data_IF_272613156305
#
_entry.id   IF_272613156305
#
_cell.length_a   1.000
_cell.length_b   1.000
_cell.length_c   1.000
_cell.angle_alpha   90.00
_cell.angle_beta   90.00
_cell.angle_gamma   90.00
#
_symmetry.space_group_name_H-M   'P 1'
#
loop_
_entity.id
_entity.type
_entity.pdbx_description
1 polymer ?
#
# COMPACT_ATOMS: atom_id res chain seq x y z
N UNK A 1 -30.72 9.18 31.04
CA UNK A 1 -30.41 9.93 29.90
C UNK A 1 -29.48 9.69 29.05
N UNK A 2 -29.98 9.93 27.79
CA UNK A 2 -29.67 9.04 26.04
C UNK A 2 -28.16 9.27 25.74
N UNK A 3 -27.26 8.13 26.33
CA UNK A 3 -26.17 8.05 25.60
C UNK A 3 -26.07 7.14 24.46
N UNK A 4 -27.11 7.39 23.41
CA UNK A 4 -27.22 7.03 21.50
C UNK A 4 -26.82 8.19 20.87
N UNK A 5 -25.89 8.98 21.35
CA UNK A 5 -25.66 10.36 20.53
C UNK A 5 -24.69 10.26 19.33
N UNK A 6 -23.91 8.74 19.16
CA UNK A 6 -22.78 8.87 18.11
C UNK A 6 -22.52 7.67 17.28
N UNK A 7 -23.72 6.61 17.19
CA UNK A 7 -23.65 5.51 16.67
C UNK A 7 -23.41 5.50 14.82
N UNK A 8 -23.56 6.15 14.30
CA UNK A 8 -23.82 6.26 12.65
C UNK A 8 -22.96 7.48 12.34
N UNK A 9 -21.39 7.33 11.89
CA UNK A 9 -20.52 7.40 11.29
C UNK A 9 -21.55 6.55 9.53
N UNK A 10 -21.63 7.81 9.03
CA UNK A 10 -22.27 7.24 7.78
C UNK A 10 -21.46 6.17 7.40
N UNK A 11 -21.56 5.21 6.50
CA UNK A 11 -20.83 3.79 5.74
C UNK A 11 -19.72 4.68 4.97
N UNK A 12 -20.33 5.63 4.27
CA UNK A 12 -19.91 6.26 3.06
C UNK A 12 -18.36 7.30 3.98
N UNK A 13 -18.72 7.69 5.32
CA UNK A 13 -17.72 8.41 5.59
C UNK A 13 -16.68 7.68 6.07
N UNK A 14 -16.80 6.06 6.66
CA UNK A 14 -15.71 5.44 7.22
C UNK A 14 -14.94 4.40 5.88
N UNK A 15 -15.16 4.60 5.21
CA UNK A 15 -14.87 3.97 3.48
C UNK A 15 -14.55 5.51 2.88
N UNK A 16 -14.62 6.71 3.48
CA UNK A 16 -13.54 7.97 2.71
C UNK A 16 -12.16 8.14 3.56
N UNK A 17 -12.48 7.67 5.25
CA UNK A 17 -11.66 8.27 6.35
C UNK A 17 -10.68 6.94 5.83
N UNK A 18 -10.66 5.63 5.59
CA UNK A 18 -10.01 4.60 5.52
C UNK A 18 -9.07 4.93 4.50
N UNK A 19 -9.66 5.20 3.19
CA UNK A 19 -9.09 5.68 2.20
C UNK A 19 -7.57 6.67 1.93
N UNK A 20 -8.09 7.65 2.62
CA UNK A 20 -7.38 8.97 3.23
C UNK A 20 -6.39 8.36 3.96
N UNK A 21 -6.58 7.18 4.95
CA UNK A 21 -6.07 6.94 6.45
C UNK A 21 -4.44 5.89 5.62
N UNK A 22 -4.95 5.18 4.72
CA UNK A 22 -4.36 4.18 3.34
C UNK A 22 -3.37 5.02 2.89
N UNK A 23 -4.02 6.00 2.21
CA UNK A 23 -2.88 7.31 0.75
C UNK A 23 -1.92 7.52 1.78
N UNK A 24 -2.56 8.57 3.26
CA UNK A 24 -1.71 9.20 4.28
C UNK A 24 -0.58 8.65 4.18
N UNK A 25 -0.81 7.32 4.98
CA UNK A 25 0.33 6.88 5.56
C UNK A 25 0.91 5.66 5.28
N UNK A 26 0.00 4.73 4.51
CA UNK A 26 1.40 3.94 3.56
C UNK A 26 1.71 4.48 2.09
N UNK A 27 1.08 5.06 1.34
CA UNK A 27 1.32 5.79 -0.03
C UNK A 27 2.69 7.08 0.61
N UNK A 28 1.96 7.82 1.68
CA UNK A 28 3.03 8.97 2.41
C UNK A 28 4.33 8.34 2.93
N UNK A 29 4.46 7.34 3.23
CA UNK A 29 5.95 6.96 4.29
C UNK A 29 6.44 6.33 2.90
N UNK A 30 5.79 5.63 1.81
CA UNK A 30 6.48 5.55 0.71
C UNK A 30 7.16 6.42 0.21
N UNK A 31 6.28 8.09 0.07
CA UNK A 31 7.22 8.66 -0.54
C UNK A 31 8.18 9.40 -0.10
N UNK A 32 7.97 9.92 1.75
CA UNK A 32 8.57 10.33 2.59
C UNK A 32 10.41 8.96 2.54
N UNK A 33 9.96 7.98 2.46
CA UNK A 33 11.48 7.06 2.22
C UNK A 33 11.76 7.45 0.81
N UNK A 34 10.84 7.52 -0.36
CA UNK A 34 12.00 7.86 -1.25
C UNK A 34 12.69 9.30 -1.67
N UNK A 35 11.99 10.21 -0.92
CA UNK A 35 12.38 11.36 -0.55
C UNK A 35 13.60 11.84 0.38
N UNK A 36 13.22 11.03 1.21
CA UNK A 36 14.45 11.29 2.18
C UNK A 36 15.95 10.14 1.31
N UNK A 37 15.14 9.35 0.74
CA UNK A 37 16.74 7.93 0.07
C UNK A 37 17.24 9.51 -0.96
N UNK A 38 16.90 10.05 -1.62
CA UNK A 38 17.02 11.58 -2.69
C UNK A 38 18.15 12.21 -1.78
N UNK A 39 17.40 13.15 -0.63
CA UNK A 39 18.00 13.94 0.03
C UNK A 39 19.33 13.37 0.57
N UNK A 40 19.27 12.23 0.87
CA UNK A 40 20.55 11.91 1.71
C UNK A 40 21.63 11.36 0.60
N UNK A 41 21.39 11.29 -0.67
CA UNK A 41 22.64 11.04 -1.92
C UNK A 41 22.84 12.21 -2.58
N UNK A 42 22.32 13.19 -2.55
CA UNK A 42 22.80 14.59 -2.45
C UNK A 42 23.77 15.61 -0.96
N UNK A 43 23.59 14.37 -0.05
CA UNK A 43 24.32 15.44 1.29
C UNK A 43 26.20 15.16 0.89
N UNK A 44 26.98 16.12 1.07
CA UNK A 44 28.49 16.42 0.78
C UNK A 44 28.81 15.55 1.99
N UNK A 45 28.81 13.95 2.59
CA UNK A 45 29.32 12.94 3.11
C UNK A 45 29.96 12.13 2.58
N UNK A 46 31.25 12.43 3.06
CA UNK A 46 32.51 10.97 2.64
C UNK A 46 32.56 10.02 3.25
N UNK A 47 30.99 9.20 3.26
CA UNK A 47 31.00 8.00 3.69
C UNK A 47 31.42 6.95 2.92
N UNK A 48 31.59 5.60 3.47
CA UNK A 48 31.90 4.57 2.04
C UNK A 48 30.65 4.08 1.93
N UNK A 49 30.29 3.75 0.28
CA UNK A 49 28.87 3.54 -0.64
C UNK A 49 28.72 2.17 0.56
N UNK A 50 29.04 1.76 1.02
CA UNK A 50 28.51 0.05 1.87
C UNK A 50 27.85 0.71 3.13
N UNK A 51 28.59 1.45 3.54
CA UNK A 51 27.55 2.10 5.00
C UNK A 51 26.22 3.18 4.76
N UNK A 52 26.54 3.94 3.33
CA UNK A 52 25.75 4.77 2.79
C UNK A 52 24.12 4.01 2.11
N UNK A 53 24.23 2.65 1.82
CA UNK A 53 23.70 2.33 1.46
C UNK A 53 22.65 1.30 2.59
N UNK A 54 23.28 0.95 3.47
CA UNK A 54 23.03 0.25 4.83
C UNK A 54 22.44 1.42 5.53
N UNK A 55 22.52 2.47 5.84
CA UNK A 55 21.83 3.59 6.62
C UNK A 55 20.23 3.95 5.65
N UNK A 56 20.44 4.15 4.33
CA UNK A 56 19.51 4.63 3.79
C UNK A 56 18.20 3.15 3.54
N UNK A 57 18.76 2.14 4.01
CA UNK A 57 17.87 0.81 3.79
C UNK A 57 17.34 1.10 4.93
N UNK A 58 17.97 1.12 6.48
CA UNK A 58 17.75 1.10 8.12
C UNK A 58 16.75 2.35 8.01
N UNK A 59 16.87 3.29 7.28
CA UNK A 59 16.41 4.97 6.94
C UNK A 59 14.61 4.12 6.67
N UNK A 60 14.63 3.71 5.15
CA UNK A 60 13.44 3.37 4.47
C UNK A 60 12.87 2.47 4.92
N UNK A 61 13.41 1.40 5.87
CA UNK A 61 12.57 0.57 6.89
C UNK A 61 11.90 0.64 8.01
N UNK A 62 12.75 1.91 8.75
CA UNK A 62 11.89 2.61 9.71
C UNK A 62 10.80 3.46 9.51
N UNK A 63 10.70 3.72 8.06
CA UNK A 63 9.92 4.66 7.69
C UNK A 63 8.45 3.95 7.37
N UNK A 64 8.69 2.99 6.41
CA UNK A 64 7.58 1.74 6.10
C UNK A 64 6.88 0.90 7.29
N UNK A 65 8.04 0.37 8.14
CA UNK A 65 7.74 0.00 9.64
C UNK A 65 6.70 0.91 10.31
N UNK A 66 6.92 2.04 10.38
CA UNK A 66 6.34 3.38 11.07
C UNK A 66 5.10 3.61 10.40
N UNK A 67 5.21 3.94 8.84
CA UNK A 67 3.81 4.14 8.41
C UNK A 67 2.94 3.03 8.41
N UNK A 68 2.85 1.92 8.65
CA UNK A 68 2.61 0.70 8.57
C UNK A 68 1.55 0.22 9.76
N UNK A 69 2.74 0.80 11.03
CA UNK A 69 2.32 0.64 12.38
C UNK A 69 0.94 1.72 12.45
N UNK A 70 1.18 3.05 12.01
CA UNK A 70 0.43 3.72 12.45
C UNK A 70 -1.06 4.07 11.56
N UNK A 71 -0.92 3.48 10.40
CA UNK A 71 -2.05 3.00 9.55
C UNK A 71 -2.69 1.82 10.29
N UNK A 72 -1.99 0.58 10.86
CA UNK A 72 -3.13 -0.47 11.37
C UNK A 72 -3.29 0.08 12.60
N UNK A 73 -2.66 1.23 13.38
CA UNK A 73 -3.75 2.09 14.91
C UNK A 73 -4.92 2.79 14.04
N UNK A 74 -4.94 3.77 13.00
CA UNK A 74 -6.02 3.84 12.05
C UNK A 74 -6.75 2.82 11.97
N UNK A 75 -7.02 2.27 11.21
CA UNK A 75 -7.86 0.67 10.65
C UNK A 75 -7.93 0.44 12.22
N UNK A 76 -7.76 -0.01 13.20
CA UNK A 76 -8.24 -0.23 14.60
C UNK A 76 -9.51 0.59 14.58
N UNK A 77 -9.68 1.68 14.61
CA UNK A 77 -10.41 2.97 14.85
C UNK A 77 -11.84 2.66 13.81
N UNK A 78 -11.38 2.57 12.69
CA UNK A 78 -11.86 1.92 11.70
C UNK A 78 -13.00 1.21 11.74
N UNK A 79 -12.31 0.07 12.55
CA UNK A 79 -13.19 -1.13 12.94
C UNK A 79 -13.64 -1.75 13.84
N UNK A 80 -13.89 -0.45 14.99
CA UNK A 80 -13.87 0.05 16.07
C UNK A 80 -13.64 -1.00 17.20
N UNK A 81 -12.44 -1.40 17.03
CA UNK A 81 -11.61 -2.72 17.94
C UNK A 81 -10.68 -1.92 18.94
N UNK A 82 -11.38 -2.78 20.19
CA UNK A 82 -10.25 -2.41 21.31
C UNK A 82 -8.79 -2.77 20.82
N UNK A 83 -8.49 -3.69 20.25
CA UNK A 83 -7.38 -4.64 19.81
C UNK A 83 -6.01 -3.58 19.19
N UNK A 84 -6.11 -2.31 19.35
CA UNK A 84 -5.15 -1.38 18.66
C UNK A 84 -3.88 -1.95 18.60
N UNK A 85 -3.00 -2.65 19.88
CA UNK A 85 -1.83 -3.02 19.38
C UNK A 85 -1.53 -4.27 18.83
N UNK A 86 -2.37 -5.40 18.25
CA UNK A 86 -1.72 -6.48 17.31
C UNK A 86 -3.12 -5.41 15.72
N UNK A 87 -3.48 -4.67 15.91
CA UNK A 87 -3.35 -4.10 14.38
C UNK A 87 -2.34 -3.46 13.89
N UNK A 88 -2.06 -2.25 15.10
CA UNK A 88 -0.65 -1.88 14.34
C UNK A 88 0.31 -2.99 14.43
N UNK A 89 0.61 -3.60 14.92
CA UNK A 89 2.07 -4.63 14.57
C UNK A 89 1.45 -5.23 13.55
N UNK A 90 0.55 -5.71 13.03
CA UNK A 90 -0.29 -6.27 11.66
C UNK A 90 -0.29 -5.36 10.53
N UNK A 91 -0.23 -4.01 10.52
CA UNK A 91 -0.24 -3.00 9.70
C UNK A 91 1.42 -2.94 9.43
N UNK A 92 2.28 -2.85 10.29
CA UNK A 92 4.06 -3.02 10.79
C UNK A 92 4.32 -3.96 9.48
N UNK A 93 4.43 -5.23 10.00
CA UNK A 93 4.78 -6.39 9.58
C UNK A 93 4.17 -6.93 8.16
N UNK A 94 3.14 -5.95 8.05
CA UNK A 94 2.67 -6.60 6.50
C UNK A 94 2.95 -5.55 5.68
N UNK A 95 3.03 -4.41 5.66
CA UNK A 95 3.72 -3.21 5.07
C UNK A 95 5.13 -3.32 4.11
N UNK A 96 5.75 -2.90 5.31
CA UNK A 96 7.35 -3.03 4.94
C UNK A 96 7.46 -4.36 4.29
N UNK A 97 7.84 -5.47 4.76
CA UNK A 97 7.87 -6.95 4.08
C UNK A 97 7.28 -6.88 2.90
N UNK A 98 5.93 -6.68 2.60
CA UNK A 98 5.50 -7.17 1.55
C UNK A 98 6.02 -6.05 0.51
N UNK A 99 6.10 -4.85 0.68
CA UNK A 99 6.50 -4.30 -0.11
C UNK A 99 7.89 -4.30 -0.79
N UNK A 100 8.52 -4.45 0.06
CA UNK A 100 10.25 -5.43 -0.16
C UNK A 100 10.08 -6.91 -1.22
N UNK A 101 9.17 -7.70 -0.56
CA UNK A 101 8.91 -9.02 -1.39
C UNK A 101 8.50 -8.28 -2.93
N UNK A 102 7.72 -7.55 -2.86
CA UNK A 102 6.72 -7.26 -4.62
C UNK A 102 8.19 -6.25 -4.88
N UNK A 103 9.00 -5.47 -4.42
CA UNK A 103 10.38 -5.06 -5.16
C UNK A 103 11.43 -5.79 -5.62
N UNK A 104 11.91 -6.87 -4.86
CA UNK A 104 12.29 -7.94 -5.18
C UNK A 104 11.96 -8.96 -6.42
N UNK A 105 11.10 -8.82 -6.11
CA UNK A 105 9.96 -9.69 -7.34
C UNK A 105 9.85 -8.80 -8.32
N UNK A 106 9.46 -7.55 -8.57
CA UNK A 106 9.34 -6.60 -9.47
C UNK A 106 11.05 -6.71 -10.27
N UNK A 107 11.91 -6.44 -9.41
CA UNK A 107 13.65 -6.38 -9.67
C UNK A 107 13.73 -7.44 -10.49
N UNK A 108 13.85 -8.58 -9.72
CA UNK A 108 13.87 -9.86 -10.61
C UNK A 108 13.27 -9.90 -12.22
N UNK A 109 12.03 -9.89 -11.99
CA UNK A 109 11.34 -9.88 -13.49
C UNK A 109 11.30 -9.16 -14.36
N UNK A 110 12.08 -7.59 -14.24
CA UNK A 110 12.11 -6.98 -15.33
C UNK A 110 13.42 -7.31 -15.52
N UNK A 111 15.13 -7.47 -14.69
CA UNK A 111 16.08 -8.01 -15.14
C UNK A 111 15.58 -9.67 -16.06
N UNK A 112 14.70 -10.42 -15.77
CA UNK A 112 14.54 -11.33 -16.92
C UNK A 112 13.85 -10.81 -18.13
N UNK A 113 13.16 -10.31 -17.52
CA UNK A 113 12.01 -10.30 -18.96
C UNK A 113 12.32 -9.23 -19.98
N UNK A 114 13.18 -7.80 -19.39
CA UNK A 114 13.10 -6.91 -20.61
C UNK A 114 15.06 -6.84 -20.16
N UNK A 115 15.43 -6.95 -19.48
CA UNK A 115 17.28 -6.55 -19.94
C UNK A 115 17.81 -7.77 -20.37
N UNK A 116 17.53 -9.58 -20.39
CA UNK A 116 18.37 -10.64 -20.77
C UNK A 116 16.94 -10.79 -22.41
N UNK A 117 15.98 -10.04 -22.30
CA UNK A 117 15.05 -11.23 -23.41
C UNK A 117 14.09 -12.36 -23.63
N UNK A 118 14.12 -12.89 -22.10
CA UNK A 118 13.63 -14.21 -22.24
C UNK A 118 12.15 -14.24 -22.12
N UNK A 119 11.60 -12.82 -21.76
CA UNK A 119 10.18 -12.67 -21.77
C UNK A 119 9.75 -12.78 -23.16
N UNK A 120 8.22 -13.16 -23.61
CA UNK A 120 7.61 -12.72 -24.57
C UNK A 120 7.81 -11.46 -25.44
N UNK A 121 7.57 -11.24 -26.94
CA UNK A 121 8.23 -9.58 -27.47
C UNK A 121 6.70 -8.84 -26.57
N UNK A 122 6.51 -8.59 -25.51
CA UNK A 122 5.72 -7.52 -25.50
C UNK A 122 5.96 -5.86 -25.24
N UNK A 123 5.39 -5.01 -25.65
CA UNK A 123 5.76 -3.32 -25.66
C UNK A 123 5.86 -3.14 -23.75
N UNK A 124 6.68 -2.95 -23.51
CA UNK A 124 7.27 -2.34 -22.21
C UNK A 124 6.08 -1.57 -21.24
N UNK A 125 5.17 -0.85 -21.98
CA UNK A 125 3.74 -0.76 -21.30
C UNK A 125 3.30 -1.95 -20.54
N UNK A 126 3.32 -2.34 -21.69
CA UNK A 126 2.53 -4.10 -21.04
C UNK A 126 2.98 -4.71 -20.10
N UNK A 127 4.53 -4.84 -20.08
CA UNK A 127 4.87 -5.06 -19.21
C UNK A 127 5.16 -4.54 -17.81
N UNK A 128 5.03 -3.21 -17.70
CA UNK A 128 5.20 -2.48 -17.02
C UNK A 128 3.49 -2.90 -16.27
N UNK A 129 2.47 -3.03 -16.63
CA UNK A 129 1.18 -3.37 -16.48
C UNK A 129 1.16 -4.19 -15.83
N UNK A 130 1.82 -5.74 -16.18
CA UNK A 130 1.86 -6.88 -16.30
C UNK A 130 2.04 -7.25 -14.57
N UNK A 131 3.17 -6.46 -14.01
CA UNK A 131 4.35 -6.53 -12.89
C UNK A 131 3.38 -5.31 -12.10
N UNK A 132 3.20 -4.60 -12.45
CA UNK A 132 2.78 -3.72 -11.12
C UNK A 132 1.30 -3.70 -10.95
N UNK A 133 0.50 -4.37 -11.55
CA UNK A 133 -0.80 -4.37 -11.10
C UNK A 133 -0.68 -5.55 -10.32
N UNK A 134 -0.49 -6.85 -10.44
CA UNK A 134 -0.21 -7.77 -9.56
C UNK A 134 0.35 -7.69 -8.13
N UNK A 135 1.47 -6.63 -8.58
CA UNK A 135 2.28 -6.47 -7.07
C UNK A 135 1.10 -5.09 -6.29
N UNK A 136 0.44 -4.59 -7.18
CA UNK A 136 -0.65 -3.73 -5.76
C UNK A 136 -1.48 -4.88 -5.47
N UNK A 137 -2.12 -5.69 -6.14
CA UNK A 137 -2.86 -6.39 -5.47
C UNK A 137 -2.07 -7.29 -4.13
N UNK A 138 -1.36 -7.49 -4.44
CA UNK A 138 -0.14 -8.44 -3.28
C UNK A 138 0.10 -7.75 -2.37
N UNK A 139 0.62 -6.62 -2.06
CA UNK A 139 1.01 -5.87 -0.96
C UNK A 139 -0.67 -5.11 -0.55
N UNK A 140 -1.60 -4.70 -0.96
CA UNK A 140 -2.82 -4.52 -0.09
C UNK A 140 -3.25 -5.98 0.07
N UNK A 141 -3.43 -6.81 -0.90
CA UNK A 141 -4.14 -7.89 -0.06
C UNK A 141 -3.23 -8.65 1.03
N UNK A 142 -1.93 -8.54 1.20
CA UNK A 142 -1.39 -9.05 2.76
C UNK A 142 -1.97 -8.05 3.76
N UNK A 143 -2.08 -6.52 3.42
CA UNK A 143 -2.34 -5.98 4.25
C UNK A 143 -3.56 -6.07 4.27
N UNK A 144 -4.38 -6.84 4.13
CA UNK A 144 -6.18 -7.01 4.36
C UNK A 144 -6.03 -8.35 5.30
N UNK A 145 -5.08 -9.47 4.92
CA UNK A 145 -5.05 -10.61 5.26
C UNK A 145 -4.59 -10.42 6.71
N UNK A 146 -3.50 -9.59 6.98
CA UNK A 146 -2.84 -9.61 8.35
C UNK A 146 -4.19 -8.74 9.53
N UNK A 147 -4.76 -7.93 8.42
CA UNK A 147 -5.86 -7.29 9.48
C UNK A 147 -6.51 -8.11 9.87
N UNK A 148 -7.40 -9.58 9.21
CA UNK A 148 -8.19 -9.84 9.41
C UNK A 148 -7.74 -10.99 10.47
N UNK A 149 -6.56 -11.97 10.75
CA UNK A 149 -5.48 -12.35 11.09
C UNK A 149 -5.90 -11.74 12.54
N UNK A 150 -5.28 -10.59 12.33
CA UNK A 150 -5.14 -9.69 13.52
C UNK A 150 -6.61 -9.90 14.32
N UNK A 151 -7.50 -10.07 14.11
CA UNK A 151 -9.03 -10.09 14.41
C UNK A 151 -9.27 -11.36 14.39
N UNK A 152 -8.21 -12.07 14.72
CA UNK A 152 -8.87 -13.76 15.00
C UNK A 152 -9.91 -14.06 13.82
N UNK A 153 -9.94 -13.44 13.00
CA UNK A 153 -11.19 -14.16 11.89
C UNK A 153 -10.52 -14.49 10.79
N UNK A 154 -10.11 -15.39 10.13
CA UNK A 154 -9.55 -16.11 9.04
C UNK A 154 -10.11 -16.03 8.09
N UNK A 155 -11.82 -16.02 7.64
CA UNK A 155 -12.85 -15.69 6.86
C UNK A 155 -12.45 -14.33 6.18
N UNK A 156 -12.62 -13.59 7.52
CA UNK A 156 -12.75 -12.34 7.43
C UNK A 156 -11.22 -11.53 6.63
N UNK A 157 -10.14 -12.56 7.13
CA UNK A 157 -8.78 -12.06 6.28
C UNK A 157 -8.81 -12.28 4.85
N UNK A 158 -9.48 -13.56 5.02
CA UNK A 158 -9.41 -13.81 3.20
C UNK A 158 -10.42 -12.64 2.10
N UNK A 159 -11.42 -12.58 2.99
CA UNK A 159 -12.27 -11.37 1.89
C UNK A 159 -11.78 -10.11 2.41
N UNK A 160 -11.22 -9.55 2.97
CA UNK A 160 -10.19 -8.37 3.15
C UNK A 160 -8.95 -8.52 2.30
N UNK A 161 -8.02 -9.79 2.23
CA UNK A 161 -7.03 -9.99 1.73
C UNK A 161 -7.59 -9.59 -0.07
N UNK A 162 -8.66 -10.65 -0.16
CA UNK A 162 -9.00 -10.19 -1.96
C UNK A 162 -9.89 -9.20 -2.30
N UNK A 163 -10.42 -8.27 -1.35
CA UNK A 163 -11.34 -6.96 -1.52
C UNK A 163 -10.38 -6.00 -1.73
N UNK A 164 -9.33 -5.90 -0.59
CA UNK A 164 -8.94 -4.90 -0.96
C UNK A 164 -7.26 -5.47 -2.15
N UNK A 165 -7.21 -5.94 -2.40
CA UNK A 165 -5.96 -6.56 -3.37
C UNK A 165 -6.76 -6.34 -4.57
N UNK A 166 -8.06 -7.16 -5.05
CA UNK A 166 -8.37 -6.64 -6.33
C UNK A 166 -8.77 -5.23 -6.76
N UNK A 167 -9.69 -4.50 -5.46
CA UNK A 167 -9.97 -2.89 -5.58
C UNK A 167 -8.26 -2.32 -5.54
N UNK A 168 -7.21 -2.35 -5.11
CA UNK A 168 -5.74 -1.87 -5.74
C UNK A 168 -5.37 -2.00 -6.36
N UNK A 169 -5.74 -3.39 -7.56
CA UNK A 169 -5.41 -3.97 -8.85
C UNK A 169 -6.23 -2.89 -9.89
N UNK A 170 -7.29 -2.52 -9.58
CA UNK A 170 -8.28 -2.36 -10.38
C UNK A 170 -8.09 -0.74 -10.44
N UNK A 171 -8.14 -0.22 -9.02
CA UNK A 171 -7.70 1.68 -8.90
C UNK A 171 -6.41 1.49 -10.03
N UNK A 172 -5.15 0.61 -9.35
CA UNK A 172 -3.90 0.96 -10.27
C UNK A 172 -3.95 1.07 -11.92
N UNK A 173 -4.44 -0.39 -12.08
CA UNK A 173 -4.85 -0.88 -14.08
C UNK A 173 -5.49 0.91 -14.48
N UNK A 174 -6.40 1.10 -13.64
CA UNK A 174 -7.78 2.25 -14.17
C UNK A 174 -6.58 3.33 -14.29
N UNK A 175 -5.62 3.76 -13.47
CA UNK A 175 -4.67 4.88 -13.70
C UNK A 175 -3.76 4.93 -14.97
N UNK A 176 -3.41 3.38 -14.82
CA UNK A 176 -2.76 3.27 -15.80
C UNK A 176 -3.02 3.38 -17.04
N UNK A 177 -4.31 2.55 -17.59
CA UNK A 177 -4.94 2.87 -18.81
C UNK A 177 -5.52 4.17 -18.91
N UNK A 178 -5.66 5.12 -18.38
CA UNK A 178 -5.88 6.66 -18.54
C UNK A 178 -4.86 7.29 -19.01
N UNK A 179 -3.56 7.06 -17.77
CA UNK A 179 -2.29 7.87 -18.51
C UNK A 179 -1.59 7.40 -19.73
N UNK A 180 -2.03 5.79 -19.88
CA UNK A 180 -1.14 5.63 -21.53
C UNK A 180 -2.35 6.53 -22.63
N UNK A 181 -3.52 6.48 -22.29
CA UNK A 181 -4.25 7.02 -23.26
C UNK A 181 -4.23 8.78 -23.50
N UNK A 182 -3.60 9.53 -21.94
CA UNK A 182 -3.03 10.37 -22.49
C UNK A 182 -2.03 10.56 -22.88
N UNK A 183 -1.16 9.59 -23.29
CA UNK A 183 0.38 9.78 -23.79
C UNK A 183 1.36 9.33 -22.74
N UNK A 184 0.98 9.65 -21.71
CA UNK A 184 2.18 9.09 -20.48
C UNK A 184 2.17 7.81 -20.67
N UNK A 185 3.04 7.04 -21.71
CA UNK A 185 3.38 5.57 -21.96
C UNK A 185 4.63 5.00 -21.87
N UNK A 186 4.85 3.97 -20.70
CA UNK A 186 5.99 3.96 -20.60
C UNK A 186 6.86 3.50 -21.48
N UNK A 187 7.56 3.64 -21.39
CA UNK A 187 9.07 3.02 -22.82
C UNK A 187 8.63 3.76 -24.07
N UNK A 188 7.84 4.63 -24.48
CA UNK A 188 8.07 5.89 -25.39
C UNK A 188 8.86 6.54 -25.83
N UNK A 189 9.08 6.98 -26.64
CA UNK A 189 10.04 8.46 -27.04
C UNK A 189 9.42 9.39 -26.43
N UNK A 190 10.65 10.14 -25.41
CA UNK A 190 10.83 11.17 -24.50
C UNK A 190 10.43 11.26 -22.91
N UNK A 191 10.08 9.45 -22.66
CA UNK A 191 9.85 9.08 -21.69
C UNK A 191 10.37 9.39 -20.44
N UNK A 192 11.87 9.22 -21.03
CA UNK A 192 12.75 9.47 -19.38
C UNK A 192 12.84 11.18 -19.30
N UNK A 193 12.55 11.93 -20.03
CA UNK A 193 12.79 13.30 -19.66
C UNK A 193 11.63 13.99 -18.62
N UNK A 194 10.30 13.01 -19.24
CA UNK A 194 9.26 13.01 -18.25
C UNK A 194 9.13 12.32 -17.26
N UNK A 195 10.33 11.83 -17.12
CA UNK A 195 10.18 10.52 -15.69
C UNK A 195 8.87 9.64 -15.81
N UNK A 196 8.38 9.58 -16.71
CA UNK A 196 6.70 8.82 -17.34
C UNK A 196 6.67 7.89 -16.41
N UNK A 197 7.99 6.45 -15.76
CA UNK A 197 7.41 5.23 -15.59
C UNK A 197 7.14 5.86 -14.05
N UNK A 198 8.02 6.70 -13.16
CA UNK A 198 8.30 7.23 -12.06
C UNK A 198 6.62 8.04 -12.03
N UNK A 199 6.00 8.98 -13.14
CA UNK A 199 4.91 9.39 -12.72
C UNK A 199 3.80 8.66 -12.68
N UNK A 200 3.66 7.42 -13.62
CA UNK A 200 2.58 6.36 -13.52
C UNK A 200 2.19 5.69 -12.49
N UNK A 201 3.97 4.97 -12.01
CA UNK A 201 4.13 4.35 -10.94
C UNK A 201 3.65 4.92 -9.72
N UNK A 202 3.94 6.51 -9.30
CA UNK A 202 3.24 7.16 -8.35
C UNK A 202 1.82 7.32 -7.92
N UNK A 203 1.49 7.62 -9.56
CA UNK A 203 -0.03 7.90 -9.43
C UNK A 203 -0.99 6.62 -9.34
N UNK A 204 -0.44 5.26 -9.99
CA UNK A 204 -0.96 4.49 -10.04
C UNK A 204 -0.93 3.63 -8.60
N UNK A 205 0.20 4.10 -7.73
CA UNK A 205 0.39 3.34 -6.28
C UNK A 205 -0.53 4.34 -5.24
N UNK A 206 -1.19 5.57 -5.85
CA UNK A 206 -1.33 6.37 -5.01
C UNK A 206 -3.46 5.84 -5.27
N UNK A 207 -3.72 5.51 -6.24
CA UNK A 207 -4.82 5.18 -6.35
C UNK A 207 -5.15 3.65 -6.33
N UNK A 208 -4.20 2.82 -6.08
CA UNK A 208 -3.99 1.22 -5.37
C UNK A 208 -4.07 1.94 -3.66
N UNK A 209 -3.99 2.65 -3.43
CA UNK A 209 -4.45 3.26 -2.10
C UNK A 209 -5.20 3.21 -1.35
N UNK A 210 -5.71 4.27 -2.59
CA UNK A 210 -7.26 4.63 -2.61
C UNK A 210 -8.26 3.20 -2.14
N UNK A 211 -8.47 3.29 -3.53
CA UNK A 211 -8.73 1.99 -3.79
C UNK A 211 -9.10 0.86 -2.83
N UNK A 212 -7.75 0.29 -2.09
CA UNK A 212 -7.49 -0.71 -1.38
C UNK A 212 -7.95 -0.64 -0.09
N UNK A 213 -7.71 0.68 0.41
CA UNK A 213 -8.23 1.82 1.45
C UNK A 213 -9.72 1.75 2.06
N UNK A 214 -10.52 1.95 0.68
CA UNK A 214 -11.50 2.59 0.89
C UNK A 214 -12.21 0.44 0.80
N UNK A 215 -11.55 -0.19 -0.28
CA UNK A 215 -12.54 -1.60 -0.02
C UNK A 215 -12.28 -2.08 1.70
N UNK A 216 -10.87 -2.23 2.14
CA UNK A 216 -10.73 -2.20 3.21
C UNK A 216 -11.62 -2.33 4.48
N UNK A 217 -11.64 -0.36 4.15
CA UNK A 217 -12.87 0.00 5.34
C UNK A 217 -14.29 -0.13 5.13
N UNK A 218 -14.72 -0.27 4.30
CA UNK A 218 -16.19 -0.86 3.35
C UNK A 218 -16.73 -2.21 4.02
N UNK A 219 -15.64 -3.27 3.97
CA UNK A 219 -15.86 -4.55 4.81
C UNK A 219 -15.57 -4.65 6.00
N UNK A 220 -14.02 -3.59 6.89
CA UNK A 220 -14.53 -3.49 7.93
C UNK A 220 -15.52 -2.99 9.30
N UNK A 221 -15.99 -2.17 8.20
CA UNK A 221 -17.42 -1.45 8.77
C UNK A 221 -18.49 -2.56 8.81
N UNK A 222 -18.77 -3.04 8.09
CA UNK A 222 -19.70 -4.11 8.14
C UNK A 222 -19.53 -5.79 8.91
N UNK A 223 -18.20 -5.51 9.99
CA UNK A 223 -17.84 -6.14 10.76
C UNK A 223 -18.79 -6.50 11.54
N UNK A 224 -19.50 -7.24 12.71
CA UNK A 224 -19.55 -6.92 14.04
C UNK A 224 -18.97 -7.11 14.68
N UNK A 225 -18.21 -6.04 15.14
CA UNK A 225 -17.48 -6.22 16.41
C UNK A 225 -18.26 -6.83 17.68
N UNK A 226 -17.43 -7.87 17.49
CA UNK A 226 -17.56 -8.55 19.21
C UNK A 226 -17.83 -7.49 20.25
N UNK A 227 -18.39 -6.62 20.44
CA UNK A 227 -18.53 -5.95 21.71
C UNK A 227 -18.85 -6.39 23.41
N UNK A 228 -17.00 -6.88 23.79
CA UNK A 228 -17.56 -7.01 24.99
C UNK A 228 -18.46 -5.90 25.79
N UNK A 229 -19.68 -6.78 26.35
CA UNK A 229 -19.95 -6.15 27.61
C UNK A 229 -19.15 -5.32 28.30
N UNK A 230 -19.35 -3.88 28.42
CA UNK A 230 -18.70 -2.58 29.47
C UNK A 230 -18.40 -3.90 30.95
N UNK A 231 -16.91 -3.77 31.54
CA UNK A 231 -17.27 -4.87 32.77
C UNK A 231 -18.06 -4.13 33.90
N UNK A 232 -19.10 -5.44 34.11
CA UNK A 232 -20.07 -5.02 35.22
C UNK A 232 -19.45 -3.93 36.40
N UNK A 233 -20.08 -3.66 36.61
CA UNK A 233 -19.66 -2.47 38.24
C UNK A 233 -19.50 -3.01 39.14
#
# INVERSE_FOLDING_TARGET
>A
MNVTLNATMSRKRITWRAAYTTALFLFGSLLLGFGLAIAASNLPMHFPEQTMNLISLLVLLAILFTGGALWGRAMAAVALSDQKKRLTWAGALSFAPSLILAGIALGRLELIIVERGDGPDLPVHVVFTLLFVPAAFFVAGMGGLAMGIALKDLKLAVRLALGAGLAAALGFLAVDLVMDALGYRVGAPGAAERATMLTVMMAGNLAASLAGGAALGSMLSSYPSKLTPPPAL
#
